data_IF_964635493090
#
_entry.id   IF_964635493090
#
_cell.length_a   1.000
_cell.length_b   1.000
_cell.length_c   1.000
_cell.angle_alpha   90.00
_cell.angle_beta   90.00
_cell.angle_gamma   90.00
#
_symmetry.space_group_name_H-M   'P 1'
#
loop_
_entity.id
_entity.type
_entity.pdbx_description
1 polymer ?
#
# COMPACT_ATOMS: atom_id res chain seq x y z
N UNK A 1 26.74 4.61 -3.91
CA UNK A 1 25.34 4.47 -3.16
C UNK A 1 24.65 4.00 -3.73
N UNK A 2 24.68 2.70 -2.99
CA UNK A 2 23.13 1.31 -3.17
C UNK A 2 22.12 1.81 -3.00
N UNK A 3 21.08 2.54 -3.32
CA UNK A 3 19.50 2.88 -3.01
C UNK A 3 18.85 1.40 -3.75
N UNK A 4 19.23 0.51 -3.01
CA UNK A 4 18.31 -0.53 -2.68
C UNK A 4 17.00 -0.33 -2.24
N UNK A 5 15.56 -0.21 -2.90
CA UNK A 5 14.93 -0.29 -2.44
C UNK A 5 13.95 -1.26 -1.51
N UNK A 6 13.92 -0.99 -0.16
CA UNK A 6 13.27 -1.87 0.90
C UNK A 6 12.22 -2.53 0.14
N UNK A 7 12.49 -4.16 0.04
CA UNK A 7 11.16 -4.81 -0.76
C UNK A 7 10.08 -4.54 0.56
N UNK A 8 8.72 -4.62 0.19
CA UNK A 8 7.56 -4.17 0.92
C UNK A 8 7.23 -5.40 2.00
N UNK A 9 7.63 -5.44 2.84
CA UNK A 9 7.78 -6.25 3.92
C UNK A 9 5.98 -6.45 4.09
N UNK A 10 6.18 -7.99 3.68
CA UNK A 10 4.35 -8.78 3.65
C UNK A 10 3.86 -8.33 5.10
N UNK A 11 4.64 -8.06 6.52
CA UNK A 11 3.94 -7.60 7.85
C UNK A 11 3.68 -6.30 8.13
N UNK A 12 4.15 -5.30 7.19
CA UNK A 12 3.79 -4.00 7.25
C UNK A 12 2.10 -3.65 7.74
N UNK A 13 2.00 -2.63 9.14
CA UNK A 13 0.95 -1.95 9.54
C UNK A 13 -0.06 -1.95 8.13
N UNK A 14 -1.38 -1.65 8.53
CA UNK A 14 -2.23 -1.05 7.44
C UNK A 14 -1.28 0.80 7.67
N UNK A 15 -1.53 0.99 9.06
CA UNK A 15 -0.87 2.68 8.46
C UNK A 15 0.28 2.57 8.33
N UNK A 16 1.77 1.87 7.67
CA UNK A 16 2.80 1.44 6.78
C UNK A 16 2.06 1.80 5.45
N UNK A 17 1.08 0.53 5.34
CA UNK A 17 0.72 0.48 3.58
C UNK A 17 -0.22 1.48 3.56
N UNK A 18 -0.71 2.99 3.85
CA UNK A 18 -1.47 3.71 4.10
C UNK A 18 -0.41 4.70 3.58
N UNK A 19 0.66 5.29 4.24
CA UNK A 19 1.68 6.09 4.23
C UNK A 19 2.92 5.90 2.95
N UNK A 20 2.95 4.66 2.90
CA UNK A 20 3.55 3.95 1.36
C UNK A 20 2.38 4.50 0.09
N UNK A 21 1.24 4.06 0.23
CA UNK A 21 0.59 4.44 -0.88
C UNK A 21 0.33 5.79 -0.97
N UNK A 22 0.57 7.14 -0.02
CA UNK A 22 0.41 8.48 -0.06
C UNK A 22 1.96 8.89 -0.87
N UNK A 23 3.13 8.45 -0.51
CA UNK A 23 3.94 8.61 -1.36
C UNK A 23 4.14 7.88 -3.00
N UNK A 24 3.69 7.12 -3.15
CA UNK A 24 3.74 6.31 -4.12
C UNK A 24 2.56 7.36 -5.50
N UNK A 25 1.29 7.71 -4.08
CA UNK A 25 0.90 8.99 -5.41
C UNK A 25 1.52 10.26 -5.50
N UNK A 26 1.90 10.90 -4.51
CA UNK A 26 2.64 12.14 -4.53
C UNK A 26 3.93 12.03 -5.68
N UNK A 27 4.60 10.81 -5.75
CA UNK A 27 5.56 11.01 -6.35
C UNK A 27 4.93 10.78 -8.35
N UNK A 28 3.61 10.16 -8.62
CA UNK A 28 2.96 10.07 -9.57
C UNK A 28 2.51 11.00 -9.88
N UNK A 29 2.02 12.05 -9.17
CA UNK A 29 1.26 13.41 -9.01
C UNK A 29 2.48 14.24 -9.68
N UNK A 30 3.70 14.41 -9.09
CA UNK A 30 4.36 14.99 -9.05
C UNK A 30 5.39 15.27 -10.87
N UNK A 31 4.74 14.25 -10.94
CA UNK A 31 5.26 13.76 -12.82
C UNK A 31 7.05 13.64 -12.81
N UNK A 32 7.74 14.00 -11.87
CA UNK A 32 9.17 13.88 -12.71
C UNK A 32 9.55 12.33 -12.08
N UNK A 33 9.30 11.65 -12.68
CA UNK A 33 9.13 10.18 -13.01
C UNK A 33 9.37 9.75 -14.63
N UNK A 34 10.52 8.32 -14.23
CA UNK A 34 10.02 8.16 -16.07
C UNK A 34 8.87 6.89 -15.82
N UNK A 35 8.94 6.53 -17.15
CA UNK A 35 7.40 5.87 -17.58
C UNK A 35 7.36 4.61 -16.88
N UNK A 36 8.55 3.89 -17.32
CA UNK A 36 9.33 2.62 -16.61
C UNK A 36 8.50 2.77 -14.63
N UNK A 37 9.44 3.65 -14.44
CA UNK A 37 9.13 3.91 -12.96
C UNK A 37 7.81 4.14 -12.43
N UNK A 38 7.01 4.89 -13.48
CA UNK A 38 5.83 5.38 -13.18
C UNK A 38 4.95 3.54 -12.87
N UNK A 39 5.75 2.84 -13.97
CA UNK A 39 4.40 1.72 -13.51
C UNK A 39 5.20 0.84 -12.78
N UNK A 40 6.44 0.54 -12.11
CA UNK A 40 6.62 -0.06 -10.78
C UNK A 40 5.59 0.71 -10.01
N UNK A 41 5.41 1.88 -9.76
CA UNK A 41 5.01 2.45 -8.57
C UNK A 41 3.02 2.14 -8.65
N UNK A 42 3.28 2.18 -9.65
CA UNK A 42 1.44 1.63 -10.04
C UNK A 42 1.17 0.45 -9.77
N UNK A 43 2.25 -0.24 -9.96
CA UNK A 43 2.15 -1.88 -9.69
C UNK A 43 2.61 -1.89 -7.94
N UNK A 44 3.24 -0.98 -8.04
CA UNK A 44 3.29 -1.58 -6.20
C UNK A 44 2.41 -0.81 -5.27
N UNK A 45 1.30 0.40 -5.76
CA UNK A 45 0.27 0.55 -5.35
C UNK A 45 -1.09 0.15 -5.91
N UNK A 46 -0.96 -1.17 -6.49
CA UNK A 46 -2.12 -1.91 -6.62
C UNK A 46 -1.80 -3.11 -5.87
N UNK A 47 -0.63 -3.37 -5.65
CA UNK A 47 -0.70 -4.51 -4.01
C UNK A 47 -0.59 -4.22 -3.15
N UNK A 48 -0.41 -2.90 -2.62
CA UNK A 48 -0.74 -2.20 -1.31
C UNK A 48 -2.32 -1.99 -1.11
N UNK A 49 -3.16 -1.58 -2.24
CA UNK A 49 -4.59 -1.62 -1.87
C UNK A 49 -4.79 -3.12 -1.87
N UNK A 50 -4.97 -4.21 -2.83
CA UNK A 50 -5.50 -5.17 -2.58
C UNK A 50 -5.03 -5.99 -1.04
N UNK A 51 -3.54 -5.99 -0.45
CA UNK A 51 -2.99 -6.43 0.58
C UNK A 51 -4.18 -5.30 2.18
N UNK A 52 -4.73 -3.64 1.68
CA UNK A 52 -5.13 -3.31 2.99
C UNK A 52 -6.53 -3.71 2.47
N UNK A 53 -7.55 -4.13 1.08
CA UNK A 53 -8.83 -4.85 1.00
C UNK A 53 -8.99 -6.37 1.65
N UNK A 54 -7.86 -6.95 1.60
CA UNK A 54 -7.46 -8.42 2.59
C UNK A 54 -7.92 -8.06 4.27
N UNK A 55 -6.70 -6.99 4.39
CA UNK A 55 -6.88 -6.75 5.95
C UNK A 55 -7.77 -6.10 6.61
N UNK A 56 -8.62 -5.00 5.77
CA UNK A 56 -9.86 -4.38 6.04
C UNK A 56 -11.04 -5.62 6.67
N UNK A 57 -11.42 -6.47 5.23
CA UNK A 57 -12.11 -7.51 4.85
C UNK A 57 -12.57 -8.11 6.18
N UNK A 58 -13.08 -8.06 7.39
CA UNK A 58 -13.18 -8.68 8.45
C UNK A 58 -14.68 -8.85 8.23
N UNK A 59 -15.20 -9.12 7.27
CA UNK A 59 -16.39 -9.79 7.02
C UNK A 59 -17.81 -9.94 7.73
N UNK A 60 -18.91 -10.27 7.52
CA UNK A 60 -19.52 -9.76 8.36
C UNK A 60 -20.56 -10.26 9.73
N UNK A 61 -19.38 -8.91 10.55
CA UNK A 61 -19.69 -9.05 11.62
C UNK A 61 -20.28 -9.37 12.58
N UNK A 62 -20.26 -10.35 13.35
CA UNK A 62 -21.79 -10.68 14.11
C UNK A 62 -21.61 -9.71 15.39
N UNK A 63 -22.89 -9.02 16.04
CA UNK A 63 -22.97 -8.37 17.35
C UNK A 63 -23.34 -9.48 18.34
N UNK A 64 -21.88 -9.56 19.30
CA UNK A 64 -22.15 -9.95 19.85
C UNK A 64 -22.64 -9.14 21.49
N UNK A 65 -24.02 -9.40 22.01
CA UNK A 65 -24.49 -8.97 23.49
C UNK A 65 -23.82 -9.60 24.78
N UNK A 66 -23.05 -8.68 25.32
CA UNK A 66 -22.40 -9.04 26.57
C UNK A 66 -23.63 -8.49 27.56
N UNK A 67 -23.87 -9.52 28.23
CA UNK A 67 -25.25 -9.44 29.18
C UNK A 67 -24.63 -9.04 30.66
#
# INVERSE_FOLDING_TARGET
MTDTPPEPAADASISEKMDRLEEIISHLEDGEVSLERANELHSEGKELLEALEDELDLGAGEIVENR
#
